data_IF_853907913771
#
_entry.id   IF_853907913771
#
_cell.length_a   1.000
_cell.length_b   1.000
_cell.length_c   1.000
_cell.angle_alpha   90.00
_cell.angle_beta   90.00
_cell.angle_gamma   90.00
#
_symmetry.space_group_name_H-M   'P 1'
#
loop_
_entity.id
_entity.type
_entity.pdbx_description
1 polymer ?
#
# COMPACT_ATOMS: atom_id res chain seq x y z
N UNK A 1 -94.39 29.11 20.08
CA UNK A 1 -94.15 27.42 20.58
C UNK A 1 -92.78 27.07 21.38
N UNK A 2 -92.97 27.58 22.60
CA UNK A 2 -92.20 26.72 23.71
C UNK A 2 -90.91 26.50 24.01
N UNK A 3 -89.96 27.17 24.50
CA UNK A 3 -88.51 27.47 25.51
C UNK A 3 -88.43 26.19 25.84
N UNK A 4 -87.02 25.83 27.12
CA UNK A 4 -85.91 26.46 27.20
C UNK A 4 -85.09 25.26 27.50
N UNK A 5 -83.77 25.63 27.75
CA UNK A 5 -82.60 25.71 28.28
C UNK A 5 -82.29 24.26 28.28
N UNK A 6 -81.09 24.03 28.45
CA UNK A 6 -79.87 24.18 29.69
C UNK A 6 -78.33 24.30 29.53
N UNK A 7 -78.03 25.14 30.48
CA UNK A 7 -76.72 25.69 30.56
C UNK A 7 -76.12 24.21 31.69
N UNK A 8 -74.56 24.22 31.72
CA UNK A 8 -73.84 24.51 32.75
C UNK A 8 -72.48 23.22 32.75
N UNK A 9 -71.43 23.47 32.74
CA UNK A 9 -70.68 24.61 33.12
C UNK A 9 -69.01 24.13 33.64
N UNK A 10 -68.35 25.66 34.14
CA UNK A 10 -67.13 25.76 34.20
C UNK A 10 -66.12 25.30 34.41
N UNK A 11 -64.84 25.04 33.85
CA UNK A 11 -64.30 24.98 34.83
C UNK A 11 -62.43 25.75 34.39
N UNK A 12 -61.89 26.77 34.45
CA UNK A 12 -60.94 27.18 34.43
C UNK A 12 -59.11 26.51 35.08
N UNK A 13 -57.99 27.26 35.10
CA UNK A 13 -56.97 26.95 34.27
C UNK A 13 -55.93 25.77 34.92
N UNK A 14 -55.07 24.74 33.99
CA UNK A 14 -53.72 24.82 34.46
C UNK A 14 -52.94 24.37 33.35
N UNK A 15 -51.68 24.45 33.38
CA UNK A 15 -50.32 24.27 33.18
C UNK A 15 -49.85 23.24 31.98
N UNK A 16 -48.92 24.31 31.03
CA UNK A 16 -47.68 23.69 30.16
C UNK A 16 -47.02 23.38 31.01
N UNK A 17 -46.43 21.91 30.94
CA UNK A 17 -45.60 21.51 31.40
C UNK A 17 -44.55 21.07 29.62
N UNK A 18 -43.45 21.95 30.16
CA UNK A 18 -42.40 21.53 28.97
C UNK A 18 -41.80 20.19 28.54
N UNK A 19 -42.14 19.80 27.55
CA UNK A 19 -41.30 19.06 27.26
C UNK A 19 -39.62 19.22 26.82
N UNK A 20 -38.72 18.99 27.11
CA UNK A 20 -37.37 18.62 27.14
C UNK A 20 -36.91 18.80 25.42
N UNK A 21 -36.65 19.59 24.89
CA UNK A 21 -35.61 19.97 23.36
C UNK A 21 -34.51 18.70 23.86
N UNK A 22 -35.03 18.06 23.47
CA UNK A 22 -33.40 16.92 23.64
C UNK A 22 -32.95 16.89 21.84
N UNK A 23 -32.24 18.07 21.62
CA UNK A 23 -31.67 18.68 20.34
C UNK A 23 -30.89 17.37 19.99
N UNK A 24 -31.74 16.63 18.69
CA UNK A 24 -31.34 15.44 17.86
C UNK A 24 -29.79 16.10 17.74
N UNK A 25 -28.59 15.28 18.16
CA UNK A 25 -26.92 14.99 17.22
C UNK A 25 -27.41 15.09 15.59
N UNK A 26 -27.06 16.45 15.23
CA UNK A 26 -26.84 16.50 13.85
C UNK A 26 -25.93 15.54 13.59
N UNK A 27 -26.25 14.64 12.78
CA UNK A 27 -24.77 13.77 11.80
C UNK A 27 -23.61 14.84 11.36
N UNK A 28 -23.19 15.30 11.58
CA UNK A 28 -21.80 15.83 10.56
C UNK A 28 -22.09 14.98 9.93
N UNK A 29 -21.87 16.05 8.74
CA UNK A 29 -21.37 15.41 7.19
C UNK A 29 -20.54 14.66 6.88
N UNK A 30 -19.76 13.78 6.79
CA UNK A 30 -18.64 13.13 6.39
C UNK A 30 -18.46 13.40 5.21
N UNK A 31 -17.50 14.23 5.11
CA UNK A 31 -16.66 15.04 3.82
C UNK A 31 -16.40 13.61 3.05
N UNK A 32 -17.27 13.47 2.34
CA UNK A 32 -17.18 12.37 1.32
C UNK A 32 -16.22 12.40 -0.03
N UNK A 33 -14.48 12.16 0.40
CA UNK A 33 -13.64 12.63 0.12
C UNK A 33 -13.70 12.20 -1.12
N UNK A 34 -13.84 13.08 -2.46
CA UNK A 34 -14.18 13.11 -3.82
C UNK A 34 -13.04 12.77 -4.74
N UNK A 35 -12.74 11.42 -4.25
CA UNK A 35 -11.42 10.84 -5.43
C UNK A 35 -10.93 11.32 -6.56
N UNK A 36 -12.17 11.52 -6.94
CA UNK A 36 -11.99 12.33 -8.63
C UNK A 36 -11.46 13.45 -8.60
N UNK A 37 -11.89 14.53 -7.42
CA UNK A 37 -11.11 16.12 -7.54
C UNK A 37 -9.89 15.70 -7.18
N UNK A 38 -9.62 15.39 -6.05
CA UNK A 38 -7.89 14.69 -5.70
C UNK A 38 -7.36 14.25 -7.02
N UNK A 39 -7.68 13.52 -8.06
CA UNK A 39 -6.98 13.04 -9.11
C UNK A 39 -6.69 13.83 -9.85
N UNK A 40 -7.99 14.97 -10.48
CA UNK A 40 -7.42 15.95 -11.10
C UNK A 40 -6.41 16.92 -10.91
N UNK A 41 -5.84 16.79 -9.54
CA UNK A 41 -4.60 17.47 -9.14
C UNK A 41 -3.51 17.45 -9.93
N UNK A 42 -3.01 17.91 -10.76
CA UNK A 42 -1.52 17.14 -11.36
C UNK A 42 -0.55 17.64 -10.67
N UNK A 43 -0.62 18.01 -8.96
CA UNK A 43 0.20 17.27 -8.12
C UNK A 43 0.12 16.18 -7.77
N UNK A 44 -1.13 16.04 -7.31
CA UNK A 44 -1.39 14.75 -6.98
C UNK A 44 -0.11 13.87 -8.08
N UNK A 45 -0.41 13.67 -9.06
CA UNK A 45 0.16 12.53 -9.80
C UNK A 45 1.88 12.58 -9.91
N UNK A 46 2.42 14.23 -9.81
CA UNK A 46 4.02 13.87 -9.63
C UNK A 46 4.30 13.75 -8.27
N UNK A 47 3.55 14.04 -7.18
CA UNK A 47 3.90 13.11 -5.50
C UNK A 47 3.55 11.90 -5.49
N UNK A 48 2.73 11.01 -6.85
CA UNK A 48 2.48 9.39 -6.93
C UNK A 48 3.82 8.91 -7.51
N UNK A 49 3.84 9.97 -8.82
CA UNK A 49 5.34 9.73 -9.93
C UNK A 49 6.37 9.68 -8.58
N UNK A 50 6.96 10.56 -8.17
CA UNK A 50 8.02 10.54 -7.42
C UNK A 50 7.80 9.57 -6.18
N UNK A 51 6.92 9.10 -5.52
CA UNK A 51 6.94 8.04 -4.59
C UNK A 51 7.27 6.56 -5.29
N UNK A 52 7.06 6.74 -6.45
CA UNK A 52 7.07 5.54 -7.27
C UNK A 52 8.65 4.90 -7.76
N UNK A 53 9.62 5.73 -7.84
CA UNK A 53 10.43 6.40 -8.37
C UNK A 53 11.56 5.90 -6.82
N UNK A 54 10.74 6.55 -5.80
CA UNK A 54 11.83 6.60 -4.69
C UNK A 54 11.72 5.07 -4.05
N UNK A 55 10.26 4.10 -4.28
CA UNK A 55 10.09 2.60 -3.96
C UNK A 55 11.87 2.06 -5.11
N UNK A 56 11.07 2.53 -6.12
CA UNK A 56 12.37 1.88 -7.60
C UNK A 56 13.72 2.08 -6.69
N UNK A 57 13.58 3.07 -6.27
CA UNK A 57 15.43 3.42 -5.83
C UNK A 57 15.55 2.70 -4.44
N UNK A 58 14.59 2.51 -3.52
CA UNK A 58 14.27 1.80 -2.84
C UNK A 58 14.92 0.33 -2.61
N UNK A 59 13.93 -0.44 -3.52
CA UNK A 59 14.31 -1.17 -4.21
C UNK A 59 15.52 -2.13 -4.34
N UNK A 60 15.95 -0.98 -5.44
CA UNK A 60 16.76 -1.25 -6.40
C UNK A 60 17.92 -1.29 -4.97
N UNK A 61 18.52 -0.20 -3.77
CA UNK A 61 19.60 -0.48 -2.99
C UNK A 61 19.32 -1.49 -2.54
N UNK A 62 18.12 -1.92 -1.84
CA UNK A 62 17.75 -3.06 -0.82
C UNK A 62 18.35 -4.35 -1.40
N UNK A 63 18.38 -4.94 -3.16
CA UNK A 63 18.21 -5.65 -3.28
C UNK A 63 19.36 -6.00 -3.64
N UNK A 64 20.83 -4.78 -4.45
CA UNK A 64 21.95 -5.22 -4.85
C UNK A 64 22.64 -5.25 -2.96
N UNK A 65 22.19 -4.78 -1.61
CA UNK A 65 22.58 -4.79 -0.60
C UNK A 65 22.77 -6.42 -0.15
N UNK A 66 21.54 -7.02 -0.44
CA UNK A 66 20.95 -7.92 0.13
C UNK A 66 21.96 -9.18 -0.56
N UNK A 67 22.43 -9.04 -2.03
CA UNK A 67 23.69 -9.43 -2.94
C UNK A 67 24.67 -10.02 -2.00
N UNK A 68 25.13 -9.31 -0.82
CA UNK A 68 26.38 -9.54 -0.43
C UNK A 68 25.95 -9.86 1.39
N UNK A 69 24.36 -9.43 2.06
CA UNK A 69 24.15 -9.62 3.09
C UNK A 69 23.41 -10.48 3.51
N UNK A 70 22.76 -11.19 2.46
CA UNK A 70 21.90 -12.34 2.50
C UNK A 70 22.10 -13.30 3.85
N UNK A 71 23.70 -13.69 3.84
CA UNK A 71 23.57 -14.51 5.23
C UNK A 71 23.42 -14.16 6.40
N UNK A 72 23.85 -13.08 6.56
CA UNK A 72 23.82 -12.15 8.11
C UNK A 72 22.32 -11.80 8.31
N UNK A 73 21.71 -11.15 7.36
CA UNK A 73 20.57 -11.07 7.21
C UNK A 73 19.17 -12.11 7.77
N UNK A 74 19.56 -13.30 7.08
CA UNK A 74 18.71 -14.44 7.29
C UNK A 74 17.47 -14.60 8.11
N UNK A 75 18.20 -14.45 9.39
CA UNK A 75 17.50 -14.88 10.67
C UNK A 75 16.14 -13.89 11.13
N UNK A 76 16.49 -12.21 10.67
CA UNK A 76 15.84 -11.11 10.70
C UNK A 76 14.83 -11.14 9.51
N UNK A 77 15.53 -11.57 8.47
CA UNK A 77 14.65 -11.61 7.30
C UNK A 77 13.16 -12.78 7.75
N UNK A 78 13.61 -14.03 8.26
CA UNK A 78 12.55 -15.10 8.24
C UNK A 78 11.43 -14.50 9.68
N UNK A 79 12.01 -14.03 10.34
CA UNK A 79 10.99 -13.54 11.41
C UNK A 79 10.12 -12.31 10.84
N UNK A 80 10.02 -11.85 8.88
CA UNK A 80 8.93 -11.12 8.51
C UNK A 80 8.77 -10.14 8.95
N UNK A 81 7.36 -9.82 9.17
CA UNK A 81 7.07 -8.34 9.35
C UNK A 81 7.52 -7.86 11.37
N UNK A 82 7.37 -9.05 12.23
CA UNK A 82 7.03 -8.91 13.46
C UNK A 82 9.06 -8.67 13.78
N UNK A 83 9.36 -9.26 12.77
CA UNK A 83 11.41 -8.56 12.96
C UNK A 83 11.56 -7.22 12.84
N UNK A 84 10.71 -6.27 12.40
CA UNK A 84 10.95 -5.22 12.68
C UNK A 84 11.10 -4.19 13.44
N UNK A 85 10.33 -4.60 14.28
CA UNK A 85 10.59 -4.20 15.75
C UNK A 85 11.02 -5.34 17.04
N UNK A 86 10.87 -6.03 16.65
CA UNK A 86 11.42 -7.41 18.17
C UNK A 86 12.90 -7.75 17.82
N UNK A 87 14.07 -7.66 16.99
CA UNK A 87 15.21 -7.84 17.06
C UNK A 87 15.79 -6.37 17.75
N UNK A 88 16.89 -7.18 18.89
CA UNK A 88 17.81 -6.13 19.49
C UNK A 88 19.29 -5.67 17.81
N UNK A 89 19.43 -7.20 17.32
CA UNK A 89 20.42 -6.92 16.37
C UNK A 89 20.00 -5.79 14.89
N UNK A 90 20.50 -4.62 14.91
CA UNK A 90 20.63 -4.39 13.62
C UNK A 90 20.60 -5.38 11.97
N UNK A 91 19.84 -5.37 10.60
CA UNK A 91 20.48 -5.65 9.50
C UNK A 91 21.60 -5.36 8.95
N UNK A 92 21.96 -6.14 8.55
CA UNK A 92 23.75 -5.30 7.43
C UNK A 92 22.75 -4.76 6.40
N UNK A 93 21.93 -5.51 5.52
CA UNK A 93 21.28 -4.48 4.61
C UNK A 93 21.33 -2.69 5.26
N UNK A 94 21.47 -2.07 3.90
CA UNK A 94 22.31 -1.08 3.73
C UNK A 94 20.94 0.12 4.20
N UNK A 95 19.47 -0.33 3.72
CA UNK A 95 17.96 -0.01 4.47
C UNK A 95 17.67 -0.37 5.31
N UNK A 96 18.55 -1.31 6.13
CA UNK A 96 18.33 -1.78 7.90
C UNK A 96 17.08 -3.15 7.24
N UNK A 97 15.97 -3.13 8.61
CA UNK A 97 15.35 -4.34 8.44
C UNK A 97 14.70 -4.37 7.33
N UNK A 98 14.10 -3.54 7.15
CA UNK A 98 13.08 -3.45 6.07
C UNK A 98 13.25 -3.77 4.69
N UNK A 99 14.66 -3.08 4.21
CA UNK A 99 15.36 -3.52 2.91
C UNK A 99 15.68 -5.28 3.00
N UNK A 100 16.03 -5.69 4.49
CA UNK A 100 16.66 -6.93 4.23
C UNK A 100 15.13 -8.22 4.33
N UNK A 101 14.24 -7.73 5.14
CA UNK A 101 12.81 -8.10 4.77
C UNK A 101 12.46 -8.57 3.63
N UNK A 102 12.22 -7.32 2.53
CA UNK A 102 11.62 -7.00 1.41
C UNK A 102 12.74 -7.57 0.41
N UNK A 103 13.96 -7.70 0.35
CA UNK A 103 15.11 -8.50 -0.56
C UNK A 103 14.73 -9.75 -0.35
N UNK A 104 14.44 -10.55 0.75
CA UNK A 104 14.10 -11.69 1.08
C UNK A 104 13.08 -12.09 0.62
N UNK A 105 12.02 -11.18 0.92
CA UNK A 105 10.68 -11.40 0.65
C UNK A 105 10.98 -12.09 -1.10
N UNK A 106 11.00 -10.99 -1.72
CA UNK A 106 11.67 -10.96 -3.66
C UNK A 106 12.77 -11.93 -4.00
N UNK A 107 13.82 -11.79 -3.55
CA UNK A 107 14.92 -12.23 -4.02
C UNK A 107 14.57 -14.05 -3.38
N UNK A 108 14.72 -14.56 -2.34
CA UNK A 108 14.72 -15.78 -1.62
C UNK A 108 13.64 -16.22 -1.97
N UNK A 109 12.49 -15.89 -1.57
CA UNK A 109 11.45 -16.83 -1.01
C UNK A 109 10.14 -16.28 -2.51
N UNK A 110 10.98 -15.66 -3.73
CA UNK A 110 10.17 -15.39 -5.22
C UNK A 110 11.18 -15.45 -6.20
N UNK A 111 11.22 -14.32 -7.05
CA UNK A 111 12.12 -14.61 -7.99
C UNK A 111 13.69 -14.74 -8.42
N UNK A 112 14.59 -14.70 -7.00
CA UNK A 112 15.51 -14.74 -7.41
C UNK A 112 16.39 -13.14 -7.67
N UNK A 113 16.90 -13.15 -8.31
CA UNK A 113 17.95 -12.10 -9.11
C UNK A 113 16.99 -11.48 -10.14
N UNK A 114 16.20 -12.25 -10.85
CA UNK A 114 14.83 -12.13 -11.63
C UNK A 114 14.10 -10.74 -11.04
N UNK A 115 14.17 -10.35 -9.54
CA UNK A 115 13.40 -9.33 -8.76
C UNK A 115 14.04 -8.09 -9.16
N UNK A 116 15.14 -7.96 -9.94
CA UNK A 116 15.54 -6.24 -10.01
C UNK A 116 14.81 -5.74 -11.41
N UNK A 117 14.02 -6.91 -12.22
CA UNK A 117 13.00 -6.40 -13.01
C UNK A 117 11.44 -5.61 -12.73
N UNK A 118 11.68 -6.00 -11.27
CA UNK A 118 10.17 -5.52 -10.25
C UNK A 118 10.70 -3.60 -10.22
N UNK A 119 12.38 -3.42 -10.17
CA UNK A 119 12.24 -2.45 -9.51
C UNK A 119 12.15 -1.19 -10.80
N UNK A 120 12.68 -2.12 -12.33
CA UNK A 120 12.17 -1.53 -13.66
C UNK A 120 11.12 -0.60 -13.48
N UNK A 121 9.83 -1.88 -12.85
CA UNK A 121 8.16 -1.85 -13.23
C UNK A 121 7.81 -0.26 -12.39
N UNK A 122 8.54 -0.02 -11.21
CA UNK A 122 8.05 0.84 -10.68
C UNK A 122 9.21 2.33 -11.05
N UNK A 123 10.37 2.41 -11.70
CA UNK A 123 10.72 2.70 -12.37
C UNK A 123 9.79 3.79 -13.79
N UNK A 124 9.65 2.91 -14.48
CA UNK A 124 8.62 3.19 -15.54
C UNK A 124 7.71 3.60 -14.95
N UNK A 125 6.40 3.22 -14.50
CA UNK A 125 5.65 3.77 -13.75
C UNK A 125 5.52 4.97 -13.32
N UNK A 126 6.84 5.50 -12.29
CA UNK A 126 6.92 6.83 -11.57
C UNK A 126 7.40 7.69 -12.36
N UNK A 127 8.09 7.07 -14.07
CA UNK A 127 8.46 8.52 -14.67
C UNK A 127 7.00 8.67 -15.90
N UNK A 128 6.52 7.74 -16.02
CA UNK A 128 5.36 8.17 -17.14
C UNK A 128 4.34 9.30 -15.78
N UNK A 129 3.97 8.96 -14.32
CA UNK A 129 3.09 9.82 -13.63
C UNK A 129 3.98 11.12 -13.29
N UNK A 130 5.19 11.55 -13.28
CA UNK A 130 5.77 12.31 -12.89
C UNK A 130 5.84 13.06 -14.36
N UNK A 131 5.94 12.79 -15.05
CA UNK A 131 6.21 13.77 -16.60
C UNK A 131 4.97 13.54 -17.36
N UNK A 132 3.54 13.20 -16.49
CA UNK A 132 2.37 12.89 -17.27
C UNK A 132 2.60 12.42 -18.84
N UNK A 133 3.31 12.04 -19.06
CA UNK A 133 3.43 11.96 -20.63
C UNK A 133 4.07 10.03 -20.48
N UNK A 134 3.53 9.17 -21.58
CA UNK A 134 3.30 8.67 -21.82
C UNK A 134 4.79 7.51 -22.40
N UNK A 135 5.97 7.92 -21.59
CA UNK A 135 7.39 8.44 -21.83
C UNK A 135 7.86 6.85 -22.06
N UNK A 136 7.10 5.93 -21.69
CA UNK A 136 7.08 4.35 -21.83
C UNK A 136 5.91 3.54 -22.17
N UNK A 137 6.27 3.05 -22.31
CA UNK A 137 4.75 1.99 -22.68
C UNK A 137 4.57 1.31 -21.22
N UNK A 138 3.94 1.43 -20.43
CA UNK A 138 3.36 0.83 -19.64
C UNK A 138 2.80 -0.73 -19.64
N UNK A 139 2.27 -0.84 -20.63
CA UNK A 139 1.32 -2.62 -20.99
C UNK A 139 2.39 -3.06 -21.44
N UNK A 140 3.60 -2.67 -22.35
CA UNK A 140 4.99 -3.19 -23.22
C UNK A 140 5.51 -3.48 -21.75
N UNK A 141 5.98 -2.56 -21.17
CA UNK A 141 6.74 -2.73 -19.53
C UNK A 141 5.77 -4.02 -18.40
N UNK A 142 4.70 -4.01 -18.46
CA UNK A 142 4.71 -4.74 -17.66
C UNK A 142 4.37 -6.33 -18.37
N UNK A 143 4.84 -6.69 -19.80
CA UNK A 143 4.59 -7.82 -20.32
C UNK A 143 6.28 -8.47 -20.27
N UNK A 144 7.53 -7.56 -20.62
CA UNK A 144 8.44 -7.92 -20.58
C UNK A 144 8.69 -7.97 -18.96
N UNK A 145 8.30 -7.25 -17.94
CA UNK A 145 8.97 -7.80 -16.84
C UNK A 145 8.10 -9.34 -15.96
N UNK A 146 7.06 -9.34 -16.57
CA UNK A 146 6.33 -10.43 -16.07
C UNK A 146 6.73 -11.80 -16.71
N UNK A 147 7.20 -11.53 -18.18
CA UNK A 147 7.88 -12.76 -18.94
C UNK A 147 9.27 -13.04 -18.18
N UNK A 148 9.85 -11.93 -17.94
CA UNK A 148 11.18 -12.07 -17.95
C UNK A 148 11.48 -11.99 -16.79
N UNK A 149 10.34 -12.24 -15.30
CA UNK A 149 10.90 -12.51 -14.36
C UNK A 149 10.59 -14.37 -14.35
N UNK A 150 10.25 -14.79 -15.01
CA UNK A 150 9.60 -16.10 -14.94
C UNK A 150 10.99 -17.02 -15.90
N UNK A 151 11.13 -16.03 -16.98
CA UNK A 151 12.37 -16.89 -17.71
C UNK A 151 13.48 -16.81 -17.06
N UNK A 152 14.20 -15.67 -16.55
CA UNK A 152 15.26 -15.10 -15.93
C UNK A 152 15.05 -16.50 -14.69
N UNK A 153 13.90 -16.20 -13.43
CA UNK A 153 14.15 -17.01 -12.49
C UNK A 153 14.60 -18.44 -12.75
N UNK A 154 13.56 -19.26 -14.06
CA UNK A 154 14.13 -20.60 -13.95
C UNK A 154 15.37 -20.29 -14.67
N UNK A 155 15.70 -19.64 -15.64
CA UNK A 155 17.16 -19.95 -15.89
C UNK A 155 18.03 -19.66 -15.18
N UNK A 156 18.17 -18.64 -14.34
CA UNK A 156 18.99 -18.55 -13.54
C UNK A 156 19.09 -19.64 -12.19
N UNK A 157 17.87 -20.50 -12.14
CA UNK A 157 17.66 -21.81 -11.25
C UNK A 157 18.73 -22.71 -11.79
N UNK A 158 18.71 -22.94 -12.72
CA UNK A 158 19.32 -23.87 -14.01
C UNK A 158 20.86 -23.83 -14.13
N UNK A 159 21.17 -22.75 -14.55
CA UNK A 159 22.51 -22.13 -14.74
C UNK A 159 23.53 -22.62 -13.12
N UNK A 160 22.71 -21.92 -11.94
CA UNK A 160 23.28 -21.76 -10.92
C UNK A 160 22.56 -22.20 -9.59
N UNK A 161 22.34 -23.56 -9.96
CA UNK A 161 21.21 -24.12 -9.06
C UNK A 161 22.16 -25.31 -8.07
N UNK A 162 23.74 -25.47 -7.96
CA UNK A 162 24.74 -25.88 -6.99
C UNK A 162 25.08 -24.78 -5.82
N UNK A 163 24.35 -23.64 -5.84
CA UNK A 163 25.27 -22.59 -5.22
C UNK A 163 24.65 -22.18 -4.04
N UNK A 164 25.02 -21.47 -3.24
CA UNK A 164 24.44 -21.54 -2.02
C UNK A 164 23.53 -20.10 -1.70
N UNK A 165 23.58 -19.35 -2.59
CA UNK A 165 22.58 -18.48 -3.01
C UNK A 165 21.12 -18.72 -4.24
N UNK A 166 20.25 -18.13 -3.70
CA UNK A 166 18.72 -18.38 -4.10
C UNK A 166 18.63 -17.43 -5.72
N UNK A 167 19.36 -17.74 -6.43
CA UNK A 167 19.56 -16.98 -7.95
C UNK A 167 18.29 -17.12 -8.57
N UNK A 168 17.80 -17.99 -9.06
CA UNK A 168 16.14 -18.34 -9.01
C UNK A 168 15.46 -17.88 -8.34
N UNK A 169 15.66 -17.91 -7.15
CA UNK A 169 14.52 -17.89 -5.56
C UNK A 169 13.99 -19.28 -5.86
N UNK A 170 12.62 -19.20 -4.88
CA UNK A 170 11.70 -20.18 -4.80
C UNK A 170 10.87 -20.42 -5.98
N UNK A 171 10.84 -19.77 -6.90
CA UNK A 171 9.70 -19.78 -8.24
C UNK A 171 10.59 -20.85 -9.35
N UNK A 172 11.59 -20.34 -9.52
CA UNK A 172 13.04 -21.01 -10.48
C UNK A 172 13.00 -22.32 -9.62
N UNK A 173 13.27 -23.08 -8.81
CA UNK A 173 13.45 -24.26 -8.09
C UNK A 173 12.34 -25.10 -7.81
#
# INVERSE_FOLDING_TARGET
MATPAKKKGKKNPEKKTNKSDTKAFRPEKEEKINLKMIARDERTWKIVGAFFLLIALFLFISFVSYLFTWKGDQDIAQQGLSGLWGSTEPAENLLGRLGALISYFFIYKAFGLASFLICTFFFVVGVNLLFRQKVFSIWRNLKYVTGGLLVLSVSLAFLFGNSDFAFGGAVGD
#
